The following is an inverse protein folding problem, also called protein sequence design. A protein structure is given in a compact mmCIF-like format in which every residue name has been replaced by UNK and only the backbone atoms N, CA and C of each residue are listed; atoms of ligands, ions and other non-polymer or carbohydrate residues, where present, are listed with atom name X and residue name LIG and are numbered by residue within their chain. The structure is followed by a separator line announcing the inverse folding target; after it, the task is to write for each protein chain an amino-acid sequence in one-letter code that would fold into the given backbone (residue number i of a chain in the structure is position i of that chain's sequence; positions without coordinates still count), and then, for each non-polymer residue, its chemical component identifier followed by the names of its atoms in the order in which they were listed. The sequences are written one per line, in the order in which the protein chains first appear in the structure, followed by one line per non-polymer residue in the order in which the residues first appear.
data_IF_323823640297
#
_entry.id   IF_323823640297
#
_cell.length_a   1.000
_cell.length_b   1.000
_cell.length_c   1.000
_cell.angle_alpha   90.00
_cell.angle_beta   90.00
_cell.angle_gamma   90.00
#
_symmetry.space_group_name_H-M   'P 1'
#
loop_
_entity.id
_entity.type
_entity.pdbx_description
1 polymer ?
#
# COMPACT_ATOMS: atom_id res chain seq x y z
N UNK A 1 26.28 18.56 -35.62
CA UNK A 1 25.96 18.29 -33.93
C UNK A 1 24.47 18.38 -33.44
N UNK A 2 24.15 18.16 -31.96
CA UNK A 2 22.67 17.95 -31.95
C UNK A 2 23.05 18.62 -30.20
N UNK A 3 22.10 18.91 -29.47
CA UNK A 3 22.13 19.37 -28.22
C UNK A 3 21.26 18.53 -27.78
N UNK A 4 20.52 17.77 -26.42
CA UNK A 4 19.71 17.66 -25.87
C UNK A 4 19.09 18.96 -24.80
N UNK A 5 17.64 18.99 -25.12
CA UNK A 5 16.75 19.84 -24.32
C UNK A 5 15.66 18.84 -23.19
N UNK A 6 15.09 19.67 -22.42
CA UNK A 6 14.28 18.95 -21.61
C UNK A 6 13.01 20.17 -21.34
N UNK A 7 12.09 19.67 -21.66
CA UNK A 7 10.73 20.40 -21.25
C UNK A 7 10.41 19.81 -20.15
N UNK A 8 10.62 20.92 -18.82
CA UNK A 8 9.67 20.98 -17.40
C UNK A 8 8.87 21.48 -16.80
N UNK A 9 7.77 20.81 -15.93
CA UNK A 9 7.14 21.72 -15.54
C UNK A 9 7.68 22.17 -14.26
N UNK A 10 7.29 23.76 -14.18
CA UNK A 10 7.64 24.70 -12.74
C UNK A 10 6.36 25.34 -12.29
N UNK A 11 6.29 25.83 -11.30
CA UNK A 11 4.98 26.63 -11.09
C UNK A 11 4.53 27.82 -11.52
N UNK A 12 5.37 28.17 -12.69
CA UNK A 12 5.28 28.87 -13.37
C UNK A 12 4.82 28.95 -14.92
N UNK A 13 4.88 27.54 -15.12
CA UNK A 13 4.35 26.93 -16.24
C UNK A 13 5.03 26.05 -16.82
N UNK A 14 5.51 26.15 -18.27
CA UNK A 14 6.17 24.62 -18.85
C UNK A 14 7.42 25.75 -19.58
N UNK A 15 8.85 25.20 -19.09
CA UNK A 15 9.86 26.35 -19.76
C UNK A 15 10.88 25.06 -20.53
N UNK A 16 11.07 25.00 -21.25
CA UNK A 16 12.09 23.88 -22.60
C UNK A 16 13.56 24.96 -22.13
N UNK A 17 14.72 24.12 -21.85
CA UNK A 17 16.16 24.58 -21.80
C UNK A 17 16.63 23.46 -22.47
N UNK A 18 18.06 23.75 -23.19
CA UNK A 18 18.71 22.77 -23.51
C UNK A 18 20.51 22.68 -23.15
N UNK A 19 20.65 21.51 -22.66
CA UNK A 19 22.03 20.80 -21.76
C UNK A 19 23.20 20.78 -22.40
N UNK A 20 24.21 21.27 -21.95
CA UNK A 20 25.17 20.97 -22.06
C UNK A 20 25.75 22.06 -23.43
N UNK A 21 27.13 21.37 -23.73
CA UNK A 21 27.26 22.23 -25.30
C UNK A 21 26.94 21.20 -26.34
N UNK A 22 26.92 21.32 -27.46
CA UNK A 22 26.36 20.44 -28.90
C UNK A 22 27.36 19.36 -29.24
N UNK A 23 27.16 17.87 -28.86
CA UNK A 23 27.58 16.95 -29.22
C UNK A 23 27.96 16.45 -30.60
N UNK A 24 28.79 16.22 -31.24
CA UNK A 24 29.49 15.80 -32.49
C UNK A 24 28.99 14.25 -32.48
N UNK A 25 27.74 13.84 -33.80
CA UNK A 25 27.87 12.95 -34.17
C UNK A 25 28.51 11.72 -34.74
N UNK A 26 29.90 12.72 -35.76
CA UNK A 26 30.59 11.98 -36.18
C UNK A 26 32.27 12.37 -35.69
N UNK A 27 32.84 12.01 -34.43
CA UNK A 27 34.12 12.41 -34.48
C UNK A 27 34.78 11.33 -35.14
N UNK A 28 35.62 11.81 -36.53
CA UNK A 28 36.67 11.07 -37.28
C UNK A 28 37.82 10.88 -35.98
N UNK A 29 38.57 10.36 -35.70
CA UNK A 29 39.78 10.16 -35.65
C UNK A 29 40.68 11.12 -36.18
N UNK A 30 42.00 11.30 -36.57
CA UNK A 30 42.88 12.04 -37.02
C UNK A 30 43.16 10.99 -38.62
N UNK A 31 42.67 10.04 -38.32
CA UNK A 31 42.53 9.20 -39.84
C UNK A 31 41.30 9.30 -40.72
N UNK A 32 40.36 10.15 -40.50
CA UNK A 32 38.89 9.67 -40.86
C UNK A 32 38.01 8.89 -40.53
N UNK A 33 38.61 8.20 -39.22
CA UNK A 33 37.81 6.84 -39.32
C UNK A 33 36.43 7.07 -38.65
N UNK A 34 34.82 6.53 -38.35
CA UNK A 34 34.33 7.22 -37.84
C UNK A 34 34.74 6.40 -35.85
N UNK A 35 34.39 7.15 -35.15
CA UNK A 35 34.49 7.16 -33.36
C UNK A 35 33.13 5.96 -33.57
N UNK A 36 33.31 4.64 -32.37
CA UNK A 36 32.10 4.05 -31.73
C UNK A 36 31.40 4.82 -31.20
N UNK A 37 29.77 4.47 -31.38
CA UNK A 37 28.60 5.46 -30.89
C UNK A 37 28.87 5.50 -29.65
N UNK A 38 29.57 4.39 -28.98
CA UNK A 38 29.58 4.39 -27.10
C UNK A 38 30.27 5.65 -26.64
N UNK A 39 31.41 6.21 -27.06
CA UNK A 39 31.49 7.30 -26.82
C UNK A 39 30.31 8.58 -26.53
N UNK A 40 29.92 9.20 -27.61
CA UNK A 40 28.79 9.80 -27.76
C UNK A 40 27.82 9.01 -26.87
N UNK A 41 27.21 8.01 -26.89
CA UNK A 41 26.30 7.38 -25.70
C UNK A 41 26.79 8.17 -24.09
N UNK A 42 27.93 7.77 -23.54
CA UNK A 42 28.53 7.94 -22.75
C UNK A 42 28.75 9.98 -22.54
N UNK A 43 28.83 10.54 -23.05
CA UNK A 43 28.62 11.86 -22.92
C UNK A 43 27.36 12.50 -23.21
N UNK A 44 26.15 11.69 -23.90
CA UNK A 44 24.85 11.37 -23.14
C UNK A 44 24.75 11.68 -21.75
N UNK A 45 24.95 10.35 -21.22
CA UNK A 45 24.68 9.81 -20.09
C UNK A 45 25.55 10.79 -18.68
N UNK A 46 27.01 11.07 -19.24
CA UNK A 46 27.33 12.10 -18.23
C UNK A 46 26.42 13.59 -18.12
N UNK A 47 25.60 13.99 -18.88
CA UNK A 47 25.39 15.14 -19.63
C UNK A 47 23.79 14.84 -17.84
N UNK A 48 23.22 13.84 -18.78
CA UNK A 48 21.61 13.39 -18.26
C UNK A 48 21.96 13.18 -16.27
N UNK A 49 22.91 13.01 -16.01
CA UNK A 49 23.32 12.68 -14.71
C UNK A 49 23.23 14.02 -13.73
N UNK A 50 24.45 14.51 -14.49
CA UNK A 50 25.23 15.79 -14.10
C UNK A 50 23.94 16.77 -13.37
N UNK A 51 22.77 17.10 -14.83
CA UNK A 51 21.72 17.45 -14.71
C UNK A 51 20.68 17.10 -13.72
N UNK A 52 20.49 15.61 -13.57
CA UNK A 52 19.60 14.99 -12.56
C UNK A 52 19.60 15.18 -11.28
N UNK A 53 21.16 15.94 -10.88
CA UNK A 53 21.01 16.04 -9.27
C UNK A 53 20.55 17.68 -9.47
N UNK A 54 20.44 18.29 -10.19
CA UNK A 54 19.86 20.01 -10.20
C UNK A 54 17.87 19.69 -10.26
N UNK A 55 17.65 18.70 -10.71
CA UNK A 55 15.89 18.25 -11.18
C UNK A 55 15.18 18.05 -9.78
N UNK A 56 15.84 17.70 -8.64
CA UNK A 56 15.63 16.84 -7.52
C UNK A 56 13.93 15.96 -7.24
N UNK A 57 12.88 17.02 -7.69
CA UNK A 57 11.39 16.79 -7.80
C UNK A 57 10.78 17.13 -8.74
N UNK A 58 11.16 18.03 -10.06
CA UNK A 58 10.50 18.87 -11.28
C UNK A 58 9.74 17.43 -11.99
N UNK A 59 8.58 17.75 -12.66
CA UNK A 59 8.52 16.99 -13.73
C UNK A 59 8.89 16.98 -15.23
N UNK A 60 9.56 15.92 -15.43
CA UNK A 60 10.20 16.10 -17.19
C UNK A 60 9.13 15.65 -18.01
N UNK A 61 8.29 16.68 -18.53
CA UNK A 61 7.46 16.69 -19.92
C UNK A 61 7.76 15.81 -21.17
N UNK A 62 8.84 15.85 -21.50
CA UNK A 62 9.77 15.68 -22.63
C UNK A 62 10.93 16.00 -22.58
N UNK A 63 11.77 15.25 -23.14
CA UNK A 63 13.25 15.25 -23.99
C UNK A 63 12.94 15.39 -25.74
N UNK A 64 13.60 16.33 -25.90
CA UNK A 64 14.21 17.12 -27.23
C UNK A 64 15.33 16.86 -27.79
N UNK A 65 15.65 16.89 -29.16
CA UNK A 65 17.09 16.79 -29.47
C UNK A 65 17.16 18.20 -30.55
N UNK A 66 17.97 18.92 -30.30
CA UNK A 66 18.18 19.77 -31.76
C UNK A 66 19.23 19.72 -32.07
N UNK A 67 19.16 19.27 -33.50
CA UNK A 67 19.91 19.13 -34.33
C UNK A 67 20.59 20.06 -35.20
N UNK A 68 22.15 20.34 -35.33
CA UNK A 68 22.36 21.78 -36.21
C UNK A 68 23.25 20.53 -37.34
N UNK A 69 23.04 20.89 -38.69
CA UNK A 69 23.68 20.25 -39.73
C UNK A 69 24.23 21.71 -40.44
N UNK A 70 25.08 21.55 -41.02
CA UNK A 70 25.97 22.13 -41.34
C UNK A 70 26.00 22.46 -42.83
N UNK A 71 25.38 22.04 -43.94
CA UNK A 71 24.67 22.06 -45.32
C UNK A 71 23.15 21.96 -45.28
N UNK A 72 22.42 23.05 -45.92
CA UNK A 72 21.34 23.05 -46.52
C UNK A 72 21.05 22.12 -47.19
N UNK A 73 20.50 21.12 -46.64
CA UNK A 73 19.50 19.94 -47.18
C UNK A 73 18.43 20.47 -48.18
N UNK A 74 18.68 20.34 -49.76
CA UNK A 74 17.40 20.80 -50.45
C UNK A 74 16.11 20.10 -49.70
N UNK A 75 15.07 20.68 -49.84
CA UNK A 75 13.97 20.09 -49.06
C UNK A 75 13.19 19.15 -50.66
N UNK A 76 13.75 17.88 -50.19
CA UNK A 76 13.15 16.81 -50.56
C UNK A 76 12.02 16.79 -49.95
N UNK A 77 10.64 16.54 -50.17
CA UNK A 77 9.67 16.64 -49.55
C UNK A 77 9.79 15.53 -48.61
N UNK A 78 9.99 15.25 -47.47
CA UNK A 78 10.54 14.30 -46.51
C UNK A 78 8.88 13.78 -46.36
N UNK A 79 8.76 12.05 -46.46
CA UNK A 79 8.06 11.50 -46.09
C UNK A 79 8.51 11.86 -44.44
N UNK A 80 7.00 12.19 -43.70
CA UNK A 80 6.71 12.05 -42.55
C UNK A 80 6.95 10.60 -41.58
N UNK A 81 8.01 10.25 -41.16
CA UNK A 81 7.86 9.28 -40.71
C UNK A 81 6.66 8.41 -39.88
N UNK A 82 5.92 7.70 -40.40
CA UNK A 82 4.46 7.73 -39.31
C UNK A 82 5.55 7.34 -37.56
N UNK A 83 4.30 7.57 -36.85
CA UNK A 83 4.46 7.38 -35.41
C UNK A 83 4.89 5.89 -35.55
N UNK A 84 4.51 5.02 -36.19
CA UNK A 84 4.66 3.70 -36.21
C UNK A 84 5.89 3.22 -36.62
N UNK A 85 6.33 3.99 -37.76
CA UNK A 85 7.40 3.52 -38.09
C UNK A 85 8.94 4.02 -37.30
N UNK A 86 9.03 5.25 -36.49
CA UNK A 86 9.41 5.68 -35.28
C UNK A 86 9.39 4.73 -33.90
N UNK A 87 7.97 4.06 -33.87
CA UNK A 87 7.95 3.10 -32.54
C UNK A 87 8.84 1.84 -33.24
N UNK A 88 8.57 1.36 -34.38
CA UNK A 88 9.27 -0.08 -34.93
C UNK A 88 10.77 0.26 -35.06
N UNK A 89 11.41 1.86 -35.50
CA UNK A 89 12.68 1.76 -35.60
C UNK A 89 13.39 1.77 -34.05
N UNK A 90 13.04 2.10 -32.76
CA UNK A 90 13.17 2.17 -31.27
C UNK A 90 13.25 1.06 -31.16
N UNK A 91 12.27 0.24 -31.46
CA UNK A 91 11.75 -1.29 -31.17
C UNK A 91 13.14 -2.10 -30.98
N UNK A 92 13.38 -1.61 -32.68
CA UNK A 92 14.57 -2.61 -33.07
C UNK A 92 16.07 -2.23 -32.64
N UNK A 93 16.37 -0.69 -32.49
CA UNK A 93 17.46 -0.39 -31.47
C UNK A 93 17.57 -1.28 -30.09
N UNK A 94 16.64 -1.03 -29.47
CA UNK A 94 15.93 -1.89 -28.00
C UNK A 94 16.54 -3.60 -27.65
N UNK A 95 15.88 -4.33 -29.34
CA UNK A 95 16.03 -5.27 -28.96
C UNK A 95 17.75 -5.89 -29.61
N UNK A 96 18.23 -4.54 -30.52
CA UNK A 96 19.93 -4.79 -30.70
C UNK A 96 20.69 -4.59 -29.51
N UNK A 97 20.50 -3.77 -28.66
CA UNK A 97 21.24 -3.41 -27.04
C UNK A 97 21.01 -4.95 -26.46
N UNK A 98 20.06 -5.30 -26.47
CA UNK A 98 19.84 -6.82 -25.44
C UNK A 98 20.86 -7.70 -26.03
N UNK A 99 20.79 -8.00 -27.86
CA UNK A 99 21.32 -9.15 -28.25
C UNK A 99 23.03 -8.64 -27.90
N UNK A 100 23.37 -7.57 -27.48
CA UNK A 100 25.24 -7.08 -27.67
C UNK A 100 25.23 -7.11 -26.32
N UNK A 101 24.78 -7.66 -25.00
CA UNK A 101 25.40 -7.70 -23.85
C UNK A 101 26.16 -9.30 -23.48
N UNK A 102 26.32 -9.63 -24.73
CA UNK A 102 27.48 -10.96 -24.60
C UNK A 102 29.24 -10.18 -25.42
N UNK A 103 29.63 -9.65 -25.52
CA UNK A 103 30.38 -8.90 -25.87
C UNK A 103 31.58 -8.13 -25.32
N UNK A 104 32.30 -8.89 -24.65
CA UNK A 104 33.57 -7.87 -23.89
C UNK A 104 33.49 -7.01 -22.49
N UNK A 105 33.85 -8.30 -21.30
CA UNK A 105 34.27 -7.59 -20.35
C UNK A 105 35.79 -6.99 -20.41
N UNK A 106 35.78 -6.06 -20.51
CA UNK A 106 37.22 -4.90 -19.89
C UNK A 106 37.39 -4.34 -18.52
N UNK A 107 38.33 -4.49 -17.80
CA UNK A 107 38.39 -4.35 -16.57
C UNK A 107 39.13 -2.93 -16.83
N UNK A 108 38.06 -2.22 -16.00
CA UNK A 108 38.48 -0.69 -15.12
C UNK A 108 37.71 -0.81 -13.97
N UNK A 109 38.47 -0.57 -12.76
CA UNK A 109 37.76 -0.50 -11.47
C UNK A 109 36.67 1.04 -11.07
N UNK A 110 35.52 0.56 -11.46
CA UNK A 110 35.01 1.62 -10.77
C UNK A 110 34.07 1.04 -9.59
N UNK A 111 34.30 1.46 -8.75
CA UNK A 111 33.57 1.27 -7.33
C UNK A 111 32.45 0.30 -7.23
N UNK A 112 32.17 -0.39 -6.83
CA UNK A 112 31.23 -1.41 -6.69
C UNK A 112 30.10 -0.39 -5.64
N UNK A 113 29.60 0.50 -5.91
CA UNK A 113 27.87 1.05 -5.59
C UNK A 113 27.44 -0.42 -6.07
N UNK A 114 27.00 -0.88 -4.45
CA UNK A 114 26.41 -2.16 -4.16
C UNK A 114 24.93 -2.22 -5.39
N UNK A 115 25.48 -3.41 -6.19
CA UNK A 115 24.21 -3.69 -6.98
C UNK A 115 23.06 -3.83 -6.55
N UNK A 116 21.84 -2.57 -6.19
CA UNK A 116 20.90 -2.92 -5.53
C UNK A 116 20.02 -4.01 -6.69
N UNK A 117 19.67 -5.26 -5.64
CA UNK A 117 19.14 -6.32 -6.12
C UNK A 117 18.30 -6.06 -7.11
N UNK A 118 18.54 -6.71 -8.24
CA UNK A 118 17.31 -6.85 -9.42
C UNK A 118 15.90 -7.47 -8.59
N UNK A 119 15.27 -5.91 -8.33
CA UNK A 119 13.89 -6.85 -8.27
C UNK A 119 13.11 -7.53 -9.17
N UNK A 120 12.39 -8.99 -9.00
CA UNK A 120 11.92 -9.72 -10.18
C UNK A 120 11.08 -8.82 -10.43
N UNK A 121 10.81 -8.83 -11.70
CA UNK A 121 10.06 -8.46 -12.67
C UNK A 121 8.44 -8.81 -12.74
N UNK A 122 8.40 -10.00 -12.16
CA UNK A 122 7.51 -10.89 -12.11
C UNK A 122 6.85 -10.64 -10.71
N UNK A 123 5.76 -11.49 -10.55
CA UNK A 123 5.00 -11.63 -8.89
C UNK A 123 5.49 -13.13 -8.82
N UNK A 124 5.78 -13.50 -7.47
CA UNK A 124 6.65 -15.47 -7.24
C UNK A 124 5.27 -15.77 -6.89
N UNK A 125 4.94 -16.60 -6.96
CA UNK A 125 4.51 -17.95 -5.56
C UNK A 125 4.90 -17.64 -4.57
N UNK A 126 4.29 -17.78 -3.52
CA UNK A 126 4.66 -18.00 -1.66
C UNK A 126 3.99 -19.56 -1.59
N UNK A 127 5.33 -20.03 -0.80
CA UNK A 127 5.52 -21.34 -0.15
C UNK A 127 4.50 -20.99 1.06
N UNK A 128 3.55 -21.89 1.45
CA UNK A 128 3.26 -21.73 2.88
C UNK A 128 4.22 -21.58 4.15
N UNK A 129 4.57 -20.87 4.67
CA UNK A 129 5.55 -20.22 6.23
C UNK A 129 4.88 -20.48 7.30
N UNK A 130 3.37 -20.55 7.68
CA UNK A 130 2.89 -20.50 8.86
C UNK A 130 2.67 -21.98 8.92
N UNK A 131 3.39 -22.55 9.90
CA UNK A 131 2.93 -24.05 10.79
C UNK A 131 2.10 -23.55 11.73
N UNK A 132 2.33 -22.47 12.80
CA UNK A 132 1.39 -21.98 13.66
C UNK A 132 0.58 -20.31 13.55
N UNK A 133 -0.28 -20.17 14.38
CA UNK A 133 -1.23 -19.43 14.47
C UNK A 133 -0.45 -18.09 15.23
N UNK A 134 -0.17 -16.92 14.72
CA UNK A 134 0.26 -15.75 16.12
C UNK A 134 -0.80 -15.40 16.68
N UNK A 135 -0.34 -15.28 18.28
CA UNK A 135 -1.46 -14.46 19.34
C UNK A 135 -1.49 -13.10 18.83
N UNK A 136 -2.91 -12.40 19.10
CA UNK A 136 -2.15 -10.81 19.09
C UNK A 136 -3.35 -9.97 20.12
N UNK A 137 -3.41 -9.14 20.37
CA UNK A 137 -3.87 -8.34 21.62
C UNK A 137 -5.49 -7.72 21.12
N UNK A 138 -6.37 -8.09 21.63
CA UNK A 138 -7.04 -6.74 20.84
C UNK A 138 -7.62 -5.82 22.34
N UNK A 139 -7.69 -4.42 21.66
CA UNK A 139 -8.18 -3.14 22.29
C UNK A 139 -9.05 -2.34 21.56
N UNK A 140 -9.96 -1.39 22.73
CA UNK A 140 -10.78 -0.23 22.22
C UNK A 140 -10.78 0.79 23.20
N UNK A 141 -11.36 2.09 22.79
CA UNK A 141 -11.33 3.31 23.38
C UNK A 141 -12.56 3.98 23.46
N UNK A 142 -13.32 4.11 24.65
CA UNK A 142 -14.76 5.11 24.66
C UNK A 142 -13.97 6.61 25.18
N UNK A 143 -14.49 7.52 24.50
CA UNK A 143 -14.31 8.82 24.15
C UNK A 143 -15.52 9.72 24.55
N UNK A 144 -15.54 10.84 25.34
CA UNK A 144 -16.60 11.76 25.40
C UNK A 144 -16.02 13.14 24.59
N UNK A 145 -17.51 13.96 24.02
CA UNK A 145 -17.12 14.89 23.12
C UNK A 145 -16.70 15.91 24.15
N UNK A 146 -15.74 17.03 24.03
CA UNK A 146 -15.52 18.43 25.41
C UNK A 146 -16.05 19.22 24.39
N UNK A 147 -16.67 20.31 24.90
CA UNK A 147 -16.30 21.46 23.86
C UNK A 147 -15.43 22.46 24.38
N UNK A 148 -15.06 22.89 23.09
CA UNK A 148 -13.70 23.88 23.91
C UNK A 148 -14.52 25.38 23.46
N UNK A 149 -13.69 26.01 24.19
CA UNK A 149 -13.72 27.58 24.03
C UNK A 149 -13.55 28.67 22.58
N UNK A 150 -12.80 27.80 22.17
CA UNK A 150 -11.92 28.60 20.62
C UNK A 150 -11.73 27.63 19.32
N UNK A 151 -13.00 27.11 19.08
CA UNK A 151 -13.15 26.35 17.86
C UNK A 151 -13.14 24.60 18.08
N UNK A 152 -14.13 24.01 16.83
CA UNK A 152 -14.50 22.46 17.25
C UNK A 152 -14.53 21.60 18.73
N UNK A 153 -15.44 21.37 18.70
CA UNK A 153 -15.46 19.74 19.94
C UNK A 153 -14.61 18.81 19.34
N UNK A 154 -13.89 18.59 20.65
CA UNK A 154 -12.74 17.29 20.33
C UNK A 154 -13.35 15.94 21.34
N UNK A 155 -12.50 14.67 20.95
CA UNK A 155 -12.68 13.59 21.77
C UNK A 155 -11.47 13.51 22.76
N UNK A 156 -12.57 12.99 23.65
CA UNK A 156 -11.69 12.86 24.58
C UNK A 156 -11.38 11.72 25.02
N UNK A 157 -10.41 10.70 25.44
CA UNK A 157 -10.97 9.38 25.77
C UNK A 157 -11.32 9.32 27.72
N UNK A 158 -12.14 8.47 27.71
CA UNK A 158 -12.71 8.28 28.83
C UNK A 158 -12.42 6.72 29.58
N UNK A 159 -12.33 6.23 29.04
CA UNK A 159 -11.76 4.50 29.46
C UNK A 159 -11.01 4.15 27.96
N UNK A 160 -10.43 2.81 28.48
CA UNK A 160 -9.28 2.46 27.41
C UNK A 160 -9.73 1.15 28.25
N UNK A 161 -9.19 -0.15 26.79
CA UNK A 161 -9.84 -1.70 27.37
C UNK A 161 -8.88 -2.63 26.66
N UNK A 162 -8.40 -3.74 27.05
CA UNK A 162 -7.47 -4.42 25.85
C UNK A 162 -7.19 -6.24 26.96
N UNK A 163 -7.38 -6.99 25.95
CA UNK A 163 -7.05 -8.28 26.22
C UNK A 163 -6.81 -8.91 25.19
N UNK A 164 -5.53 -9.61 26.05
CA UNK A 164 -4.72 -10.43 25.55
C UNK A 164 -5.27 -12.19 24.68
N UNK A 165 -5.10 -12.31 23.72
CA UNK A 165 -6.12 -13.45 22.58
C UNK A 165 -5.09 -14.60 22.02
N UNK A 166 -5.06 -15.87 22.49
CA UNK A 166 -4.22 -16.93 21.64
C UNK A 166 -5.04 -17.44 20.73
N UNK A 167 -4.56 -18.03 19.71
CA UNK A 167 -5.38 -19.12 18.55
C UNK A 167 -6.06 -19.90 19.28
N UNK A 168 -7.26 -19.93 18.95
CA UNK A 168 -8.09 -21.43 19.18
C UNK A 168 -8.91 -21.21 20.74
N UNK A 169 -8.04 -19.76 21.47
CA UNK A 169 -8.44 -19.78 22.80
C UNK A 169 -10.62 -19.69 22.93
N UNK A 170 -11.20 -20.01 23.65
CA UNK A 170 -12.00 -20.03 24.05
C UNK A 170 -12.61 -18.02 24.68
N UNK A 171 -12.83 -17.14 24.24
CA UNK A 171 -12.81 -15.55 24.39
C UNK A 171 -14.23 -15.77 25.58
N UNK A 172 -15.42 -16.54 24.82
CA UNK A 172 -17.14 -16.72 25.68
C UNK A 172 -16.58 -16.79 26.99
N UNK A 173 -16.07 -17.89 27.68
CA UNK A 173 -15.49 -17.92 28.91
C UNK A 173 -14.54 -17.69 29.92
N UNK A 174 -13.70 -16.65 29.49
CA UNK A 174 -12.69 -15.73 29.49
C UNK A 174 -13.12 -15.20 30.99
N UNK A 175 -12.51 -15.46 31.96
CA UNK A 175 -12.92 -14.93 33.19
C UNK A 175 -12.63 -13.23 33.25
N UNK A 176 -13.28 -12.47 33.68
CA UNK A 176 -13.40 -11.13 33.66
C UNK A 176 -12.03 -10.79 33.94
N UNK A 177 -11.19 -11.28 34.63
CA UNK A 177 -10.13 -10.83 35.36
C UNK A 177 -8.90 -10.31 34.42
N UNK A 178 -8.66 -10.91 33.00
CA UNK A 178 -8.14 -10.65 31.91
C UNK A 178 -8.39 -9.62 30.93
N UNK A 179 -9.46 -8.90 31.27
CA UNK A 179 -9.49 -8.25 30.90
C UNK A 179 -8.82 -6.46 31.44
N UNK A 180 -8.26 -5.99 31.19
CA UNK A 180 -6.98 -4.73 31.37
C UNK A 180 -8.27 -3.71 31.10
N UNK A 181 -8.94 -2.98 32.07
CA UNK A 181 -9.96 -2.04 31.88
C UNK A 181 -9.27 -0.91 32.62
N UNK A 182 -9.70 0.26 31.95
CA UNK A 182 -8.99 1.40 32.72
C UNK A 182 -10.34 2.81 32.73
N UNK A 183 -10.52 3.24 33.50
CA UNK A 183 -11.43 4.04 33.27
C UNK A 183 -10.97 5.33 33.97
N UNK A 184 -11.18 7.05 33.23
CA UNK A 184 -11.09 8.14 34.54
C UNK A 184 -11.50 8.39 35.44
N UNK A 185 -12.40 7.78 36.14
CA UNK A 185 -13.34 8.41 36.97
C UNK A 185 -12.58 7.01 38.76
N UNK A 186 -12.16 6.67 37.88
CA UNK A 186 -11.11 5.57 38.69
C UNK A 186 -10.11 6.69 39.53
N UNK A 187 -9.49 7.48 38.84
CA UNK A 187 -8.51 8.24 39.36
C UNK A 187 -9.37 9.59 40.10
N UNK A 188 -8.74 9.17 41.31
CA UNK A 188 -9.20 10.62 42.42
C UNK A 188 -8.36 11.43 42.68
N UNK A 189 -7.03 11.50 42.18
CA UNK A 189 -6.01 12.34 42.39
C UNK A 189 -5.62 13.66 41.67
N UNK A 190 -6.94 13.85 40.85
CA UNK A 190 -6.69 15.25 40.00
C UNK A 190 -8.27 15.54 39.33
N UNK A 191 -8.85 17.02 39.83
CA UNK A 191 -10.02 17.16 39.68
C UNK A 191 -10.13 17.68 38.17
N UNK A 192 -9.28 17.52 37.43
CA UNK A 192 -9.38 17.73 35.44
C UNK A 192 -8.95 16.90 34.85
N UNK A 193 -10.44 16.87 34.50
CA UNK A 193 -10.59 15.82 33.04
C UNK A 193 -9.47 15.21 32.14
N UNK A 194 -9.08 16.31 31.41
CA UNK A 194 -7.83 15.71 30.66
C UNK A 194 -6.57 15.47 31.31
N UNK A 195 -6.43 15.75 32.24
CA UNK A 195 -4.99 15.28 32.79
C UNK A 195 -5.76 13.65 33.23
N UNK A 196 -7.14 13.17 33.88
CA UNK A 196 -7.30 12.06 33.92
C UNK A 196 -7.21 11.32 32.97
N UNK A 197 -7.35 12.22 31.54
CA UNK A 197 -7.82 11.28 29.96
C UNK A 197 -6.52 10.60 30.31
N UNK A 198 -5.19 12.11 30.21
CA UNK A 198 -3.34 11.79 29.56
C UNK A 198 -2.80 10.27 31.00
N UNK A 199 -3.57 10.50 32.33
CA UNK A 199 -3.38 9.85 33.27
C UNK A 199 -3.79 8.06 32.61
N UNK A 200 -4.88 7.80 32.28
CA UNK A 200 -5.48 6.64 32.01
C UNK A 200 -4.46 6.17 30.42
N UNK A 201 -4.63 7.08 29.53
CA UNK A 201 -3.76 6.57 28.60
C UNK A 201 -2.31 6.35 28.65
N UNK A 202 -1.41 6.58 29.55
CA UNK A 202 -0.14 6.25 29.94
C UNK A 202 0.01 5.08 30.77
N UNK A 203 -1.29 5.08 31.81
CA UNK A 203 -1.40 3.70 32.19
C UNK A 203 -2.03 2.48 31.21
N UNK A 204 -2.90 2.74 30.16
CA UNK A 204 -2.71 2.27 28.99
C UNK A 204 -1.52 1.43 27.96
N UNK A 205 -0.60 2.41 27.42
CA UNK A 205 0.42 2.23 26.76
C UNK A 205 1.50 1.74 27.70
N UNK A 206 1.23 2.20 28.85
CA UNK A 206 2.86 1.35 29.78
C UNK A 206 1.91 -0.06 29.96
N UNK A 207 1.22 -0.56 29.85
CA UNK A 207 0.49 -2.12 30.67
C UNK A 207 0.88 -2.78 29.25
N UNK A 208 0.46 -2.13 27.90
CA UNK A 208 0.63 -2.45 26.69
C UNK A 208 2.07 -2.81 26.42
N UNK A 209 2.47 -1.80 26.78
CA UNK A 209 4.11 -2.72 26.32
C UNK A 209 4.77 -3.97 27.53
N UNK A 210 4.04 -3.69 28.94
CA UNK A 210 4.39 -4.86 29.93
C UNK A 210 4.16 -6.33 29.09
N UNK A 211 2.56 -5.96 28.38
CA UNK A 211 2.32 -7.31 27.89
C UNK A 211 2.89 -7.44 26.70
N UNK A 212 2.94 -6.81 25.71
CA UNK A 212 4.05 -6.71 24.58
C UNK A 212 4.88 -7.65 24.82
N UNK A 213 5.77 -7.41 25.97
CA UNK A 213 7.19 -8.17 26.21
C UNK A 213 7.00 -9.81 26.74
N UNK A 214 6.31 -9.73 27.82
CA UNK A 214 6.18 -10.69 28.28
C UNK A 214 5.21 -11.83 27.59
N UNK A 215 4.25 -11.45 26.80
CA UNK A 215 3.66 -12.60 25.97
C UNK A 215 4.39 -12.74 24.86
N UNK A 216 5.22 -12.28 24.02
CA UNK A 216 5.50 -11.69 23.04
C UNK A 216 4.76 -11.85 21.94
N UNK A 217 3.70 -11.30 21.99
CA UNK A 217 2.69 -10.80 20.96
C UNK A 217 2.61 -9.07 20.66
N UNK A 218 3.12 -8.91 19.17
CA UNK A 218 3.28 -7.87 18.72
C UNK A 218 2.22 -7.48 17.97
N UNK A 219 0.97 -8.07 17.64
CA UNK A 219 0.02 -6.68 17.19
C UNK A 219 -1.06 -6.84 18.02
N UNK A 220 -1.40 -6.01 17.90
CA UNK A 220 -2.54 -5.18 18.62
C UNK A 220 -3.52 -4.30 17.35
N UNK A 221 -5.06 -4.93 17.62
CA UNK A 221 -5.72 -4.47 16.69
C UNK A 221 -7.19 -3.82 17.55
N UNK A 222 -7.20 -2.74 17.18
CA UNK A 222 -8.83 -2.06 17.20
C UNK A 222 -9.75 -1.90 16.30
N UNK A 223 -10.63 -1.94 16.12
CA UNK A 223 -11.47 -2.16 15.01
C UNK A 223 -11.94 -0.07 14.54
N UNK A 224 -11.67 0.53 13.05
CA UNK A 224 -11.83 1.06 13.07
C UNK A 224 -10.73 2.39 13.06
N UNK A 225 -9.49 1.85 13.58
CA UNK A 225 -8.46 2.46 13.86
C UNK A 225 -8.56 3.82 13.12
N UNK A 226 -8.37 3.15 11.44
CA UNK A 226 -7.53 3.99 10.82
C UNK A 226 -8.46 5.47 10.39
N UNK A 227 -9.83 5.42 11.43
CA UNK A 227 -10.54 7.11 10.98
C UNK A 227 -10.76 7.08 12.33
N UNK A 228 -10.49 6.52 13.72
CA UNK A 228 -11.19 7.16 14.60
C UNK A 228 -9.66 7.07 15.94
N UNK A 229 -10.03 5.93 16.32
CA UNK A 229 -8.93 5.66 17.79
C UNK A 229 -7.48 6.42 17.13
N UNK A 230 -6.87 5.56 15.98
CA UNK A 230 -5.72 5.70 15.58
C UNK A 230 -5.12 7.53 15.71
N UNK A 231 -6.29 8.44 15.45
CA UNK A 231 -5.98 9.54 15.42
C UNK A 231 -5.41 10.06 17.19
N UNK A 232 -6.18 9.66 17.97
CA UNK A 232 -5.99 9.76 19.95
C UNK A 232 -4.99 9.08 19.65
N UNK A 233 -4.72 7.56 19.37
CA UNK A 233 -3.53 7.22 19.90
C UNK A 233 -2.07 8.09 19.56
N UNK A 234 -1.97 7.92 18.55
CA UNK A 234 -1.02 8.96 17.99
C UNK A 234 -0.71 10.37 18.39
N UNK A 235 -2.10 11.30 19.07
CA UNK A 235 -1.93 12.13 20.19
C UNK A 235 -0.94 12.12 21.22
N UNK A 236 -1.61 10.81 21.82
CA UNK A 236 -0.76 10.31 23.46
C UNK A 236 0.49 9.98 23.09
N UNK A 237 0.79 9.27 21.73
CA UNK A 237 2.05 8.54 21.71
C UNK A 237 3.13 9.60 21.40
N UNK A 238 2.90 10.80 21.21
CA UNK A 238 3.71 12.09 20.90
C UNK A 238 3.65 12.69 22.28
N UNK A 239 2.49 13.13 23.23
CA UNK A 239 2.61 13.55 24.34
C UNK A 239 3.65 12.80 25.53
N UNK A 240 4.26 11.30 24.64
CA UNK A 240 4.92 10.61 25.85
C UNK A 240 6.67 10.85 25.06
N UNK A 241 6.97 10.91 26.56
CA UNK A 241 8.45 10.58 26.21
C UNK A 241 9.54 9.81 26.04
N UNK A 242 8.98 8.56 26.50
CA UNK A 242 9.46 6.80 26.51
C UNK A 242 9.36 6.80 24.92
N UNK A 243 8.35 6.87 23.80
CA UNK A 243 7.97 6.46 22.45
C UNK A 243 8.21 7.07 21.38
N UNK A 244 8.90 5.93 20.43
CA UNK A 244 8.42 6.94 18.80
C UNK A 244 7.88 5.98 18.24
N UNK A 245 7.45 6.25 17.23
CA UNK A 245 6.29 5.82 16.45
C UNK A 245 6.06 6.42 14.69
N UNK A 246 6.15 5.03 13.94
CA UNK A 246 5.91 5.82 12.38
C UNK A 246 4.46 4.82 11.85
N UNK A 247 3.61 5.62 10.95
CA UNK A 247 2.59 5.81 10.54
C UNK A 247 2.70 5.14 9.16
N UNK A 248 1.89 3.91 8.90
CA UNK A 248 1.66 3.69 7.60
C UNK A 248 0.42 4.10 6.80
N UNK A 249 0.42 5.43 6.24
CA UNK A 249 -0.58 5.78 6.17
C UNK A 249 -0.73 5.85 4.28
N UNK A 250 -1.83 5.79 3.86
CA UNK A 250 -2.06 5.67 2.35
C UNK A 250 -3.70 6.25 1.83
N UNK A 251 -4.03 7.44 1.52
CA UNK A 251 -4.90 7.53 1.12
C UNK A 251 -5.72 8.14 1.76
N UNK A 252 -5.30 9.07 3.06
CA UNK A 252 -5.61 9.35 4.51
C UNK A 252 -6.39 8.32 5.00
N UNK A 253 -5.99 6.97 5.19
CA UNK A 253 -6.11 5.61 5.89
C UNK A 253 -4.89 5.46 6.42
N UNK A 254 -5.24 5.26 7.97
CA UNK A 254 -4.04 4.98 8.83
C UNK A 254 -4.03 3.55 8.67
N UNK A 255 -2.98 2.25 8.47
CA UNK A 255 -3.06 0.96 8.23
C UNK A 255 -2.50 0.16 9.05
N UNK A 256 -1.35 0.79 9.68
CA UNK A 256 -0.31 0.82 10.85
C UNK A 256 -0.03 1.83 11.47
N UNK A 257 0.31 1.44 13.13
CA UNK A 257 1.32 2.55 13.56
C UNK A 257 2.23 1.51 14.49
N UNK A 258 3.64 1.42 13.98
CA UNK A 258 4.36 0.90 14.84
C UNK A 258 5.25 1.63 15.92
N UNK A 259 5.21 0.54 16.70
CA UNK A 259 5.87 1.51 17.54
C UNK A 259 7.11 0.97 18.60
N UNK A 260 7.97 2.23 19.03
CA UNK A 260 9.68 1.81 19.40
C UNK A 260 9.96 2.53 20.73
N UNK A 261 10.63 2.01 21.45
CA UNK A 261 11.30 2.67 22.24
C UNK A 261 12.05 3.72 21.62
N UNK A 262 12.23 5.03 22.44
CA UNK A 262 12.89 6.09 22.14
C UNK A 262 14.00 5.61 22.82
N UNK A 263 15.28 6.24 21.75
CA UNK A 263 16.82 5.78 21.85
C UNK A 263 17.63 7.11 22.70
N UNK A 264 18.00 6.72 23.50
CA UNK A 264 19.05 7.91 23.76
C UNK A 264 20.06 8.53 22.16
N UNK A 265 20.25 9.74 22.59
CA UNK A 265 21.19 10.35 21.43
C UNK A 265 22.26 10.32 21.45
N UNK A 266 22.89 9.47 22.90
CA UNK A 266 24.30 8.78 22.28
C UNK A 266 24.23 7.24 21.51
N UNK A 267 23.07 6.37 21.66
CA UNK A 267 23.14 5.23 21.51
C UNK A 267 23.21 5.23 19.99
N UNK A 268 21.84 6.41 19.13
CA UNK A 268 21.64 6.66 17.87
C UNK A 268 23.16 6.96 17.18
N UNK A 269 24.15 7.39 17.75
CA UNK A 269 25.28 7.85 17.54
C UNK A 269 25.91 6.42 16.99
N UNK A 270 25.76 5.51 17.75
CA UNK A 270 26.36 4.47 17.87
C UNK A 270 25.63 3.11 17.12
N UNK A 271 25.10 3.82 16.07
CA UNK A 271 24.54 3.19 15.11
C UNK A 271 23.79 1.86 15.62
N UNK A 272 23.03 2.48 16.88
CA UNK A 272 22.14 1.37 17.56
C UNK A 272 20.46 1.30 16.42
N UNK A 273 20.36 0.32 16.16
CA UNK A 273 18.71 0.03 15.24
C UNK A 273 17.57 0.19 16.58
N UNK A 274 16.41 0.91 16.54
CA UNK A 274 15.06 0.58 17.23
C UNK A 274 14.70 -0.49 17.10
N UNK A 275 14.41 -1.09 18.39
CA UNK A 275 13.67 -2.56 18.12
C UNK A 275 12.17 -2.28 18.08
N UNK A 276 11.25 -2.88 16.98
CA UNK A 276 9.99 -2.72 17.25
C UNK A 276 9.35 -3.31 18.22
N UNK A 277 8.65 -2.72 19.50
CA UNK A 277 8.04 -2.91 20.59
C UNK A 277 6.65 -4.32 20.06
N UNK A 278 5.53 -3.03 19.40
CA UNK A 278 4.25 -3.19 19.00
C UNK A 278 3.99 -2.36 17.68
N UNK A 279 3.00 -3.10 16.58
CA UNK A 279 2.44 -2.24 15.82
C UNK A 279 0.70 -2.65 16.24
N UNK A 280 0.13 -1.31 16.16
CA UNK A 280 -1.10 -1.15 16.03
C UNK A 280 -1.87 -1.53 14.46
N UNK A 281 -3.11 -2.20 14.66
CA UNK A 281 -3.66 -2.43 12.99
C UNK A 281 -5.52 -2.05 13.54
N UNK A 282 -5.62 -1.75 12.32
CA UNK A 282 -6.76 -1.68 11.76
C UNK A 282 -7.85 -2.90 11.73
N UNK A 283 -8.52 -3.54 12.53
CA UNK A 283 -9.43 -4.63 11.46
C UNK A 283 -10.44 -4.95 11.09
N UNK A 284 -10.51 -3.43 10.82
CA UNK A 284 -12.20 -2.80 9.59
C UNK A 284 -11.33 -3.09 8.11
N UNK A 285 -9.92 -2.66 8.06
CA UNK A 285 -9.09 -3.04 6.76
C UNK A 285 -9.35 -5.08 6.41
N UNK A 286 -9.50 -5.22 7.26
CA UNK A 286 -9.10 -7.06 7.08
C UNK A 286 -10.73 -7.18 6.90
N UNK A 287 -11.52 -6.64 7.66
CA UNK A 287 -13.05 -7.39 8.06
C UNK A 287 -13.35 -6.18 7.73
N UNK A 288 -14.04 -5.64 6.63
CA UNK A 288 -15.00 -4.53 6.45
C UNK A 288 -16.79 -4.91 6.34
N UNK A 289 -16.75 -4.96 7.76
CA UNK A 289 -18.18 -4.64 8.41
C UNK A 289 -17.83 -4.19 10.19
N UNK A 290 -19.32 -3.60 10.46
CA UNK A 290 -19.37 -3.42 11.41
C UNK A 290 -18.97 -3.94 12.47
N UNK A 291 -18.69 -4.48 13.91
CA UNK A 291 -18.89 -4.72 14.99
C UNK A 291 -19.70 -5.75 14.96
N UNK A 292 -21.00 -5.09 15.24
CA UNK A 292 -22.44 -5.99 14.99
C UNK A 292 -23.05 -6.67 13.72
N UNK A 293 -22.37 -6.53 12.97
CA UNK A 293 -22.61 -7.83 12.11
C UNK A 293 -21.40 -8.58 11.97
N UNK A 294 -20.11 -8.64 12.15
CA UNK A 294 -19.37 -9.37 12.18
C UNK A 294 -20.01 -10.57 13.65
N UNK A 295 -19.81 -10.20 14.88
CA UNK A 295 -20.40 -10.60 15.98
C UNK A 295 -21.94 -11.88 15.43
N UNK A 296 -22.65 -11.14 14.15
CA UNK A 296 -24.00 -11.97 13.90
C UNK A 296 -23.70 -12.90 13.21
N UNK A 297 -22.25 -12.45 12.90
CA UNK A 297 -21.87 -13.67 11.40
C UNK A 297 -21.13 -14.74 11.80
N UNK A 298 -19.85 -14.62 12.77
CA UNK A 298 -18.80 -15.30 13.01
C UNK A 298 -18.51 -16.13 14.30
N UNK A 299 -19.32 -15.07 15.33
CA UNK A 299 -19.36 -15.26 16.81
C UNK A 299 -20.45 -15.72 17.57
N UNK A 300 -21.98 -15.91 17.05
CA UNK A 300 -23.52 -15.41 17.32
C UNK A 300 -23.85 -15.42 18.96
N UNK A 301 -22.46 -16.79 19.12
CA UNK A 301 -22.44 -17.03 20.82
C UNK A 301 -22.16 -16.13 21.60
N UNK A 302 -21.24 -15.18 21.25
CA UNK A 302 -20.67 -14.23 22.29
C UNK A 302 -22.09 -13.11 22.70
N UNK A 303 -23.03 -13.56 21.84
CA UNK A 303 -24.29 -12.27 21.89
C UNK A 303 -24.20 -10.86 20.60
N UNK A 304 -25.06 -10.09 21.19
CA UNK A 304 -25.16 -8.60 20.28
C UNK A 304 -23.87 -7.81 20.82
N UNK A 305 -23.75 -6.91 20.17
CA UNK A 305 -23.01 -5.02 20.28
C UNK A 305 -24.25 -5.07 21.55
N UNK A 306 -24.11 -4.26 22.29
CA UNK A 306 -24.26 -3.07 23.58
C UNK A 306 -24.62 -1.71 22.78
N UNK A 307 -25.77 -1.46 23.35
CA UNK A 307 -26.14 -0.25 22.85
C UNK A 307 -25.82 0.78 23.61
N UNK A 308 -25.01 2.25 23.93
CA UNK A 308 -25.23 3.12 24.58
C UNK A 308 -25.67 4.59 23.70
N UNK A 309 -25.96 5.37 24.42
CA UNK A 309 -26.46 6.69 23.54
C UNK A 309 -25.08 7.79 23.78
N UNK A 310 -24.22 7.47 22.77
CA UNK A 310 -23.22 8.63 23.26
C UNK A 310 -23.24 9.73 23.28
N UNK A 311 -24.37 11.06 22.54
CA UNK A 311 -25.11 11.63 23.12
C UNK A 311 -25.29 12.47 24.22
N UNK A 312 -25.98 11.58 24.98
CA UNK A 312 -25.73 11.39 26.77
C UNK A 312 -24.63 10.99 27.70
N UNK A 313 -23.47 10.80 27.13
CA UNK A 313 -22.46 10.51 27.67
C UNK A 313 -21.72 11.92 27.83
N UNK A 314 -21.67 12.65 29.17
CA UNK A 314 -20.98 13.72 29.16
C UNK A 314 -19.79 13.74 30.45
N UNK A 315 -19.14 14.15 30.34
CA UNK A 315 -18.02 14.32 31.72
C UNK A 315 -18.61 14.49 33.00
N UNK A 316 -19.60 15.15 33.71
CA UNK A 316 -20.33 15.32 34.74
C UNK A 316 -20.83 13.57 35.31
N UNK A 317 -21.65 12.87 33.82
CA UNK A 317 -22.47 11.50 34.59
C UNK A 317 -21.62 10.63 34.23
N UNK A 318 -20.01 10.82 33.78
CA UNK A 318 -19.18 9.14 33.82
C UNK A 318 -19.82 8.21 34.75
N UNK A 319 -19.18 9.10 35.72
CA UNK A 319 -19.43 8.21 37.20
C UNK A 319 -20.46 7.65 37.41
N UNK A 320 -21.59 7.86 37.19
CA UNK A 320 -22.79 7.45 37.38
C UNK A 320 -23.18 6.40 36.23
N UNK A 321 -22.74 6.85 35.21
CA UNK A 321 -22.63 5.82 34.30
C UNK A 321 -21.73 4.37 34.17
N UNK A 322 -21.09 4.64 34.68
CA UNK A 322 -19.80 3.68 34.82
C UNK A 322 -19.97 2.43 34.64
N UNK A 323 -21.07 1.78 35.53
CA UNK A 323 -21.02 0.24 35.03
C UNK A 323 -22.08 0.13 33.83
N UNK A 324 -22.62 0.45 33.06
CA UNK A 324 -22.98 0.55 32.02
C UNK A 324 -22.07 0.95 30.76
N UNK A 325 -21.20 1.78 30.92
CA UNK A 325 -19.92 1.90 30.07
C UNK A 325 -18.85 0.88 29.89
N UNK A 326 -18.48 0.77 31.55
CA UNK A 326 -17.25 -0.80 31.59
C UNK A 326 -17.87 -1.89 30.59
N UNK A 327 -19.50 -2.41 31.38
CA UNK A 327 -19.91 -3.44 30.43
C UNK A 327 -19.84 -3.27 29.14
N UNK A 328 -20.17 -2.33 28.39
CA UNK A 328 -20.06 -2.01 26.87
C UNK A 328 -18.72 -2.40 26.37
N UNK A 329 -17.71 -1.34 26.98
CA UNK A 329 -16.50 -1.75 26.49
C UNK A 329 -15.74 -2.83 26.75
N UNK A 330 -16.37 -3.71 27.72
CA UNK A 330 -15.84 -4.75 27.78
C UNK A 330 -16.34 -5.76 26.50
N UNK A 331 -17.42 -5.49 26.14
CA UNK A 331 -18.11 -6.26 25.16
C UNK A 331 -17.88 -6.10 23.82
N UNK A 332 -17.55 -4.87 23.41
CA UNK A 332 -16.72 -4.70 21.97
C UNK A 332 -15.63 -5.53 21.70
N UNK A 333 -14.72 -5.12 22.99
CA UNK A 333 -12.85 -5.58 23.34
C UNK A 333 -13.75 -7.22 23.18
N UNK A 334 -14.36 -8.15 23.73
CA UNK A 334 -14.81 -9.43 24.01
C UNK A 334 -15.29 -9.72 22.06
N UNK A 335 -16.24 -9.08 22.20
CA UNK A 335 -16.45 -9.38 20.45
C UNK A 335 -15.43 -9.36 19.09
N UNK A 336 -14.62 -8.35 19.54
CA UNK A 336 -13.89 -8.16 18.52
C UNK A 336 -12.50 -9.16 18.98
N UNK A 337 -12.50 -9.71 19.63
CA UNK A 337 -11.33 -11.13 20.19
C UNK A 337 -12.06 -12.07 19.65
N UNK A 338 -13.36 -12.53 19.98
CA UNK A 338 -14.07 -13.47 19.11
C UNK A 338 -13.95 -13.43 17.75
N UNK A 339 -14.78 -12.61 16.93
CA UNK A 339 -14.14 -12.36 15.83
C UNK A 339 -12.91 -12.32 15.54
N UNK A 340 -12.28 -11.94 15.33
CA UNK A 340 -10.55 -12.13 15.03
C UNK A 340 -10.09 -13.70 15.13
N UNK A 341 -10.37 -14.65 16.33
CA UNK A 341 -9.85 -15.76 16.57
C UNK A 341 -11.08 -17.01 15.66
N UNK A 342 -12.08 -16.85 15.46
CA UNK A 342 -13.04 -17.28 14.35
C UNK A 342 -12.52 -17.26 13.09
N UNK A 343 -12.30 -15.77 12.43
CA UNK A 343 -11.93 -15.43 11.55
C UNK A 343 -10.47 -16.12 10.98
N UNK A 344 -9.58 -15.86 12.03
CA UNK A 344 -8.20 -16.65 12.33
C UNK A 344 -8.52 -18.23 11.98
N UNK A 345 -9.19 -18.64 12.67
CA UNK A 345 -9.39 -20.46 12.41
C UNK A 345 -10.24 -21.01 10.88
N UNK A 346 -10.75 -19.69 10.76
CA UNK A 346 -11.40 -19.93 9.26
C UNK A 346 -10.61 -20.01 7.96
N UNK A 347 -9.73 -18.84 8.31
CA UNK A 347 -9.17 -18.86 6.89
C UNK A 347 -7.30 -19.69 7.02
N UNK A 348 -7.22 -20.13 8.38
CA UNK A 348 -6.13 -20.96 8.40
C UNK A 348 -6.22 -22.32 8.14
N UNK A 349 -7.74 -22.69 8.54
CA UNK A 349 -8.41 -23.98 7.98
C UNK A 349 -8.50 -23.95 6.85
N UNK A 350 -9.29 -23.34 6.16
CA UNK A 350 -9.38 -23.35 4.84
C UNK A 350 -8.08 -23.44 3.63
N UNK A 351 -7.69 -22.10 3.97
CA UNK A 351 -5.98 -21.55 2.80
C UNK A 351 -4.85 -21.91 3.54
N UNK A 352 -4.77 -22.31 5.07
CA UNK A 352 -3.14 -22.05 5.51
C UNK A 352 -2.74 -20.95 5.60
N UNK A 353 -3.58 -19.87 5.55
CA UNK A 353 -2.98 -18.22 6.35
C UNK A 353 -3.46 -17.99 7.18
N UNK A 354 -2.45 -17.45 8.36
CA UNK A 354 -2.74 -16.66 9.30
C UNK A 354 -3.10 -15.05 8.96
N UNK A 355 -4.47 -14.78 9.34
CA UNK A 355 -4.92 -13.20 9.02
C UNK A 355 -3.40 -12.46 10.05
N UNK A 356 -3.04 -12.21 10.88
CA UNK A 356 -2.19 -11.62 11.70
C UNK A 356 -0.91 -10.92 10.54
N UNK A 357 -0.71 -12.45 9.60
CA UNK A 357 0.35 -11.92 8.38
C UNK A 357 -0.06 -10.57 7.32
N UNK A 358 -1.42 -10.31 7.48
CA UNK A 358 -2.24 -9.76 6.76
C UNK A 358 -2.49 -8.23 7.46
N UNK A 359 -2.40 -7.30 6.46
CA UNK A 359 -2.88 -6.11 6.95
C UNK A 359 -4.46 -5.75 6.24
N UNK A 360 -4.80 -6.06 5.16
CA UNK A 360 -5.94 -5.99 4.45
C UNK A 360 -6.87 -6.96 3.93
N UNK A 361 -7.91 -6.76 4.02
CA UNK A 361 -8.53 -8.00 2.68
C UNK A 361 -8.56 -8.10 1.62
N UNK A 362 -7.50 -7.13 0.72
CA UNK A 362 -6.62 -7.64 -0.65
C UNK A 362 -5.63 -8.02 -0.50
N UNK A 363 -4.76 -7.43 0.75
CA UNK A 363 -3.52 -8.46 0.91
C UNK A 363 -3.59 -9.39 1.30
N UNK A 364 -4.70 -10.20 2.46
CA UNK A 364 -5.24 -11.82 2.26
C UNK A 364 -5.77 -12.05 1.35
N UNK A 365 -6.07 -11.65 0.48
CA UNK A 365 -6.76 -12.16 -0.94
C UNK A 365 -5.46 -12.95 -1.50
N UNK A 366 -4.39 -11.87 -1.98
CA UNK A 366 -3.23 -11.82 -2.86
C UNK A 366 -2.66 -12.75 -2.22
N UNK A 367 -2.63 -12.75 -0.66
CA UNK A 367 -1.67 -14.36 -0.11
C UNK A 367 -2.55 -15.05 -0.47
N UNK A 368 -3.47 -15.61 -0.56
CA UNK A 368 -4.29 -16.99 -0.72
C UNK A 368 -3.98 -17.45 -2.25
N UNK A 369 -4.05 -16.48 -3.02
CA UNK A 369 -3.86 -16.45 -4.81
C UNK A 369 -2.57 -17.00 -4.60
N UNK A 370 -1.70 -16.29 -3.94
CA UNK A 370 -0.65 -16.47 -4.58
C UNK A 370 0.32 -17.60 -4.11
N UNK A 371 -0.46 -17.78 -3.02
CA UNK A 371 -0.14 -19.47 -2.32
C UNK A 371 -0.37 -21.29 -2.51
N UNK A 372 -1.73 -20.63 -2.99
CA UNK A 372 -3.20 -21.85 -3.63
C UNK A 372 -3.16 -21.96 -4.89
N UNK A 373 -3.10 -20.83 -5.67
CA UNK A 373 -3.72 -20.77 -7.41
C UNK A 373 -2.88 -19.98 -7.91
N UNK A 374 -1.55 -19.58 -7.71
CA UNK A 374 -0.79 -18.91 -8.56
C UNK A 374 0.49 -20.11 -9.02
N UNK A 375 0.68 -20.73 -9.91
CA UNK A 375 2.18 -21.40 -10.33
C UNK A 375 2.75 -20.57 -11.23
N UNK A 376 3.65 -20.06 -10.79
CA UNK A 376 4.78 -19.31 -11.71
C UNK A 376 5.35 -19.77 -12.72
N UNK A 377 5.21 -20.93 -12.92
CA UNK A 377 6.13 -21.34 -14.26
C UNK A 377 5.01 -21.67 -15.70
N UNK A 378 3.55 -21.65 -15.32
CA UNK A 378 2.34 -21.86 -15.69
C UNK A 378 2.38 -20.28 -16.64
N UNK A 379 2.12 -19.09 -15.31
CA UNK A 379 1.82 -17.91 -15.56
C UNK A 379 2.36 -17.06 -14.77
N UNK A 380 2.93 -16.17 -15.96
CA UNK A 380 3.63 -15.29 -15.47
C UNK A 380 2.96 -13.37 -15.28
N UNK A 381 3.02 -13.11 -13.88
CA UNK A 381 2.42 -11.92 -14.14
C UNK A 381 3.72 -10.84 -13.64
N UNK A 382 3.14 -9.92 -14.62
CA UNK A 382 4.20 -8.81 -14.47
C UNK A 382 4.18 -8.07 -13.48
N UNK A 383 4.98 -7.45 -12.20
CA UNK A 383 5.10 -6.32 -11.67
C UNK A 383 5.31 -5.11 -12.57
N UNK A 384 4.01 -4.16 -12.56
CA UNK A 384 4.14 -3.11 -13.38
C UNK A 384 6.04 -2.20 -13.17
N UNK A 385 6.54 -2.37 -14.25
CA UNK A 385 7.64 -1.63 -14.18
C UNK A 385 7.77 -0.14 -14.51
N UNK A 386 6.80 0.53 -14.82
CA UNK A 386 6.91 2.04 -14.99
C UNK A 386 4.99 2.31 -14.68
N UNK A 387 5.19 3.80 -13.90
CA UNK A 387 4.10 4.28 -13.34
C UNK A 387 3.24 4.80 -14.96
N UNK A 388 4.07 4.43 -16.27
CA UNK A 388 3.51 4.87 -17.46
C UNK A 388 2.36 3.58 -17.71
N UNK A 389 3.03 2.33 -17.56
CA UNK A 389 1.62 1.48 -18.03
C UNK A 389 0.92 1.39 -17.07
N UNK A 390 1.59 1.19 -15.58
CA UNK A 390 -0.02 1.35 -14.91
C UNK A 390 -0.95 2.59 -15.16
N UNK A 391 -0.45 3.58 -15.31
CA UNK A 391 -1.43 5.19 -15.46
C UNK A 391 -1.83 4.36 -16.77
N UNK A 392 -1.51 4.03 -17.74
CA UNK A 392 -2.31 3.47 -18.89
C UNK A 392 -3.33 2.58 -18.93
N UNK A 393 -3.12 1.77 -18.19
CA UNK A 393 -3.88 0.44 -17.30
C UNK A 393 -4.96 0.93 -16.88
N UNK A 394 -4.32 1.75 -15.86
CA UNK A 394 -6.06 2.20 -14.50
C UNK A 394 -6.86 3.44 -15.23
N UNK A 395 -6.73 3.46 -16.67
CA UNK A 395 -7.77 4.70 -17.63
C UNK A 395 -8.71 3.89 -18.13
N UNK A 396 -8.38 2.39 -18.60
CA UNK A 396 -9.47 1.70 -18.45
C UNK A 396 -10.29 0.57 -18.19
N UNK A 397 -9.82 1.19 -16.56
CA UNK A 397 -10.12 0.72 -15.99
C UNK A 397 -11.60 0.70 -14.97
N UNK A 398 -12.74 0.35 -15.48
CA UNK A 398 -13.90 0.90 -15.15
C UNK A 398 -15.18 0.00 -13.94
N UNK A 399 -15.62 0.87 -13.04
CA UNK A 399 -16.77 -0.16 -12.04
C UNK A 399 -17.79 -0.92 -12.84
N UNK A 400 -18.49 -1.24 -11.44
CA UNK A 400 -19.82 -2.03 -11.99
C UNK A 400 -20.87 -1.20 -12.90
N UNK A 401 -21.15 -1.64 -13.74
CA UNK A 401 -22.95 -1.00 -14.75
C UNK A 401 -23.98 -0.60 -13.43
N UNK A 402 -24.19 0.60 -13.35
CA UNK A 402 -25.02 1.29 -12.69
C UNK A 402 -25.94 1.95 -13.29
N UNK A 403 -27.36 1.37 -13.28
CA UNK A 403 -28.63 1.92 -13.80
C UNK A 403 -29.51 2.84 -12.71
N UNK A 404 -29.17 4.06 -13.41
CA UNK A 404 -30.78 4.92 -12.42
C UNK A 404 -32.15 4.72 -12.81
N UNK A 405 -33.04 4.45 -12.40
CA UNK A 405 -34.39 4.69 -12.26
C UNK A 405 -34.82 5.78 -11.83
N UNK A 406 -36.53 6.26 -12.45
CA UNK A 406 -37.40 7.04 -11.63
C UNK A 406 -38.29 6.18 -10.88
N UNK A 407 -38.39 6.00 -9.60
CA UNK A 407 -39.27 5.50 -8.78
C UNK A 407 -40.69 5.37 -9.35
N UNK A 408 -41.04 4.37 -9.49
CA UNK A 408 -43.09 4.66 -9.91
C UNK A 408 -43.48 3.53 -8.96
N UNK A 409 -44.47 4.06 -8.45
CA UNK A 409 -45.81 3.31 -7.50
C UNK A 409 -46.05 1.75 -8.29
N UNK A 410 -45.12 1.01 -8.41
CA UNK A 410 -45.35 -0.35 -8.93
C UNK A 410 -44.12 -1.25 -8.32
N UNK A 411 -44.64 -2.59 -8.08
CA UNK A 411 -44.34 -3.76 -7.84
C UNK A 411 -42.59 -3.69 -8.37
N UNK A 412 -41.71 -4.11 -8.22
CA UNK A 412 -40.53 -4.12 -8.97
C UNK A 412 -39.88 -5.83 -8.57
N UNK A 413 -39.86 -6.67 -9.58
CA UNK A 413 -38.87 -7.79 -8.96
C UNK A 413 -37.46 -7.56 -9.18
N UNK A 414 -36.58 -7.83 -8.54
CA UNK A 414 -35.34 -7.52 -8.21
C UNK A 414 -34.45 -9.20 -8.28
N UNK A 415 -34.28 -9.45 -9.73
CA UNK A 415 -33.01 -10.38 -10.16
C UNK A 415 -31.80 -10.61 -9.70
N UNK A 416 -31.36 -10.73 -8.76
CA UNK A 416 -29.52 -10.85 -8.07
C UNK A 416 -29.16 -11.99 -9.03
N UNK A 417 -28.16 -11.50 -9.79
CA UNK A 417 -27.40 -12.42 -9.90
C UNK A 417 -26.34 -13.03 -8.82
N UNK A 418 -26.53 -14.36 -8.63
CA UNK A 418 -25.66 -15.06 -7.47
C UNK A 418 -23.91 -15.19 -8.33
N UNK A 419 -23.49 -13.94 -7.73
CA UNK A 419 -22.29 -14.06 -8.55
C UNK A 419 -21.34 -14.79 -7.02
N UNK A 420 -21.44 -16.10 -7.28
CA UNK A 420 -20.37 -16.63 -6.85
C UNK A 420 -18.59 -15.76 -7.93
N UNK A 421 -17.88 -15.50 -7.69
CA UNK A 421 -17.02 -14.81 -8.14
C UNK A 421 -16.06 -16.04 -9.30
N UNK A 422 -15.95 -17.17 -8.87
CA UNK A 422 -16.06 -18.22 -9.74
C UNK A 422 -16.54 -18.39 -11.07
N UNK A 423 -17.89 -17.76 -11.17
CA UNK A 423 -18.53 -18.30 -11.92
C UNK A 423 -18.01 -17.57 -13.39
N UNK A 424 -17.97 -15.95 -13.71
CA UNK A 424 -17.09 -15.81 -14.77
C UNK A 424 -15.67 -16.53 -15.39
N UNK A 425 -15.33 -16.85 -14.24
CA UNK A 425 -14.09 -17.64 -14.68
C UNK A 425 -14.21 -19.62 -14.76
N UNK A 426 -15.36 -19.84 -14.89
CA UNK A 426 -15.39 -20.79 -14.93
C UNK A 426 -16.19 -21.23 -16.39
N UNK A 427 -17.10 -20.59 -16.78
CA UNK A 427 -18.19 -20.08 -17.98
C UNK A 427 -17.21 -18.69 -18.86
N UNK A 428 -16.32 -19.32 -20.25
CA UNK A 428 -15.62 -18.93 -20.84
C UNK A 428 -15.03 -17.44 -20.19
N UNK A 429 -14.15 -17.02 -19.26
CA UNK A 429 -14.11 -16.14 -19.40
C UNK A 429 -12.53 -16.04 -20.41
N UNK A 430 -12.57 -15.32 -21.33
CA UNK A 430 -11.81 -14.54 -21.84
C UNK A 430 -10.36 -13.69 -20.97
N UNK A 431 -9.99 -14.96 -20.42
CA UNK A 431 -8.05 -15.36 -20.07
C UNK A 431 -7.50 -14.70 -21.61
N UNK A 432 -8.58 -15.53 -22.71
CA UNK A 432 -7.88 -15.17 -23.99
C UNK A 432 -7.61 -13.28 -24.46
N UNK A 433 -7.96 -12.68 -23.77
CA UNK A 433 -7.75 -10.95 -24.34
C UNK A 433 -7.17 -10.32 -23.79
N UNK A 434 -6.06 -11.12 -23.36
CA UNK A 434 -4.31 -10.96 -23.31
C UNK A 434 -3.90 -11.26 -24.69
N UNK A 435 -4.25 -12.97 -24.87
CA UNK A 435 -3.88 -12.99 -26.03
C UNK A 435 -4.62 -12.34 -27.26
N UNK A 436 -5.61 -11.30 -27.49
CA UNK A 436 -6.07 -10.95 -28.56
C UNK A 436 -5.65 -9.36 -28.63
N UNK A 437 -4.44 -9.21 -27.79
CA UNK A 437 -3.77 -7.98 -28.27
C UNK A 437 -2.49 -8.41 -29.01
N UNK A 438 -1.59 -9.60 -28.80
CA UNK A 438 -0.98 -11.07 -29.64
C UNK A 438 -1.69 -11.61 -30.60
N UNK A 439 -3.03 -11.45 -30.87
CA UNK A 439 -3.44 -11.88 -31.82
C UNK A 439 -4.33 -10.91 -32.77
N UNK A 440 -4.63 -9.68 -32.79
CA UNK A 440 -4.63 -8.46 -33.39
C UNK A 440 -3.26 -7.85 -34.19
N UNK A 441 -2.32 -8.20 -33.80
CA UNK A 441 -0.61 -8.19 -34.51
C UNK A 441 -0.56 -9.02 -35.22
N UNK A 442 -1.45 -10.22 -35.40
CA UNK A 442 -1.52 -11.45 -36.69
C UNK A 442 -2.14 -11.56 -37.78
N UNK A 443 -3.05 -10.62 -37.73
CA UNK A 443 -4.15 -10.59 -38.41
C UNK A 443 -5.00 -9.30 -39.02
N UNK A 444 -4.01 -8.34 -39.84
CA UNK A 444 -4.71 -7.66 -40.70
C UNK A 444 -3.79 -8.03 -41.84
N UNK A 445 -4.53 -8.10 -43.19
CA UNK A 445 -4.11 -9.56 -44.11
C UNK A 445 -3.92 -8.61 -45.45
N UNK A 446 -2.99 -9.48 -46.45
CA UNK A 446 -3.47 -9.01 -47.93
C UNK A 446 -3.03 -10.45 -48.44
N UNK A 447 -3.66 -11.00 -49.47
CA UNK A 447 -3.09 -12.13 -50.43
C UNK A 447 -2.68 -11.54 -51.64
N UNK A 448 -1.72 -11.84 -51.91
CA UNK A 448 -2.01 -12.70 -53.69
C UNK A 448 -0.80 -13.03 -53.79
N UNK A 449 -0.79 -14.58 -54.02
CA UNK A 449 -0.16 -15.61 -55.66
C UNK A 449 1.10 -14.62 -56.13
N UNK A 450 2.24 -15.23 -56.70
CA UNK A 450 2.51 -16.18 -58.02
C UNK A 450 3.57 -16.84 -57.55
N UNK A 451 2.94 -17.94 -58.40
CA UNK A 451 4.31 -18.96 -59.43
C UNK A 451 5.56 -18.40 -59.43
N UNK A 452 5.65 -19.59 -59.43
CA UNK A 452 7.37 -20.08 -60.73
C UNK A 452 9.12 -19.98 -60.09
N UNK A 453 9.39 -20.47 -60.91
CA UNK A 453 9.67 -21.85 -61.22
C UNK A 453 11.18 -22.45 -61.17
N UNK A 454 11.56 -23.37 -60.84
CA UNK A 454 12.97 -24.30 -60.51
C UNK A 454 13.56 -24.44 -59.54
#
# INVERSE_FOLDING_TARGET
MFTIGYKIRVESGEVSFTIGTAIHLNRSDSSGNALPNKEVFNQIWELIVKEGEIYRDNEILGVFLRVYIEKRIKKNKNKRISAYEVDSYINKLVLLENSMKDIGKTSGKVSMLRQRDSKSLYITALKPHTTELKPFIVADLETVLVESQNDDDYHVPYAAGLLPVHPGEDVESKPNREFSLYFSEDIINTQDFEDRSKLIMTHFLKHLEVLVQERKMKTVYLHNLGRFDGLLMMKFLVSLENYTFESLVRNNIIYEISVYPKLDPLERKKGAKRTLLFRIRDSYLLLPASLAILSKTLCPELGSKGDINHKEVVVSNLQEKRSDLMVYLKQDIRLLGGILVAAQKLFFNTYGVDIVDCMTTSSLSLRIFRMRYFDADSFLIPRSASNNVDSFIRRAYYGGHAESYIPKDQFYLINGFQLSRPYFKQTKSDFCTLQFVSRMLHSIPALYTTFQLL
#
